data_IF_579962044790
#
_entry.id   IF_579962044790
#
_cell.length_a   1.000
_cell.length_b   1.000
_cell.length_c   1.000
_cell.angle_alpha   90.00
_cell.angle_beta   90.00
_cell.angle_gamma   90.00
#
_symmetry.space_group_name_H-M   'P 1'
#
loop_
_entity.id
_entity.type
_entity.pdbx_description
1 polymer ?
#
# COMPACT_ATOMS: atom_id res chain seq x y z
N UNK A 1 4.55 -9.14 -10.43
CA UNK A 1 4.83 -8.92 -9.25
C UNK A 1 4.07 -8.26 -8.45
N UNK A 2 2.68 -8.81 -7.56
CA UNK A 2 2.05 -8.23 -7.01
C UNK A 2 2.44 -7.33 -5.73
N UNK A 3 2.55 -6.23 -5.56
CA UNK A 3 2.67 -5.38 -4.17
C UNK A 3 2.78 -6.33 -3.12
N UNK A 4 1.31 -7.16 -2.55
CA UNK A 4 1.05 -7.78 -1.93
C UNK A 4 2.19 -9.41 -1.18
N UNK A 5 2.56 -9.27 -2.11
CA UNK A 5 3.96 -10.27 -1.92
C UNK A 5 4.84 -9.39 -1.00
N UNK A 6 4.96 -8.35 -0.58
CA UNK A 6 5.71 -7.68 0.12
C UNK A 6 4.95 -7.30 1.47
N UNK A 7 3.78 -7.17 1.81
CA UNK A 7 3.60 -7.22 2.75
C UNK A 7 3.37 -8.28 3.94
N UNK A 8 2.76 -7.98 5.21
CA UNK A 8 3.11 -9.72 6.30
C UNK A 8 1.58 -9.51 6.59
N UNK A 9 0.56 -10.52 5.74
CA UNK A 9 -0.50 -10.93 5.66
C UNK A 9 -0.49 -12.18 7.32
N UNK A 10 -1.54 -12.16 7.44
CA UNK A 10 -1.69 -13.84 8.64
C UNK A 10 -2.64 -14.20 8.03
N UNK A 11 -2.75 -15.52 8.00
CA UNK A 11 -3.66 -16.73 7.54
C UNK A 11 -4.91 -15.96 7.59
N UNK A 12 -5.72 -16.12 6.50
CA UNK A 12 -7.40 -15.81 6.25
C UNK A 12 -7.66 -13.99 6.26
N UNK A 13 -6.10 -13.47 6.55
CA UNK A 13 -6.60 -12.08 6.12
C UNK A 13 -6.29 -11.74 4.85
N UNK A 14 -7.06 -10.39 4.71
CA UNK A 14 -7.52 -9.78 3.00
C UNK A 14 -7.33 -7.79 2.63
N UNK A 15 -7.15 -8.12 1.41
CA UNK A 15 -6.47 -6.28 1.68
C UNK A 15 -7.97 -5.88 0.27
N UNK A 16 -8.39 -5.10 1.11
CA UNK A 16 -10.00 -4.42 0.42
C UNK A 16 -9.21 -3.04 0.37
N UNK A 17 -9.14 -2.31 -0.97
CA UNK A 17 -9.43 -1.35 -2.14
C UNK A 17 -10.13 -0.54 -1.18
N UNK A 18 -9.71 0.96 -0.55
CA UNK A 18 -10.56 1.83 0.30
C UNK A 18 -10.54 2.95 -0.67
N UNK A 19 -9.28 3.74 -1.28
CA UNK A 19 -9.52 4.56 -2.38
C UNK A 19 -7.69 4.52 -2.85
N UNK A 20 -8.54 5.07 -4.35
CA UNK A 20 -7.12 5.50 -4.99
C UNK A 20 -6.75 6.99 -5.48
N UNK A 21 -5.80 7.52 -5.51
CA UNK A 21 -5.51 8.81 -5.89
C UNK A 21 -4.03 8.97 -6.83
N UNK A 22 -3.98 9.74 -7.62
CA UNK A 22 -3.06 10.51 -8.48
C UNK A 22 -2.79 11.92 -7.92
N UNK A 23 -1.47 11.87 -7.63
CA UNK A 23 -0.95 13.07 -6.50
C UNK A 23 1.16 13.68 -7.45
N UNK A 24 1.39 14.53 -6.57
CA UNK A 24 2.27 15.01 -7.96
C UNK A 24 2.30 16.04 -9.10
N UNK A 25 3.91 15.88 -9.50
CA UNK A 25 3.26 16.94 -10.89
C UNK A 25 3.26 16.10 -11.65
N UNK A 26 2.37 16.52 -12.69
CA UNK A 26 1.47 15.98 -13.83
C UNK A 26 0.98 14.94 -13.37
N UNK A 27 0.41 14.63 -12.28
CA UNK A 27 -0.15 13.02 -11.74
C UNK A 27 1.03 12.07 -11.47
N UNK A 28 2.52 12.29 -11.64
CA UNK A 28 3.27 11.20 -11.76
C UNK A 28 3.74 10.35 -10.26
N UNK A 29 2.51 10.59 -9.17
CA UNK A 29 2.26 9.75 -8.13
C UNK A 29 1.06 9.04 -8.01
N UNK A 30 1.24 8.16 -7.80
CA UNK A 30 0.02 6.89 -7.64
C UNK A 30 -0.42 6.44 -6.09
N UNK A 31 -1.18 6.49 -5.67
CA UNK A 31 -1.22 6.11 -4.20
C UNK A 31 -2.67 5.75 -3.70
N UNK A 32 -2.72 4.23 -3.53
CA UNK A 32 -3.81 3.15 -3.15
C UNK A 32 -3.49 3.36 -1.96
N UNK A 33 -4.56 2.93 -0.89
CA UNK A 33 -4.97 2.80 -0.13
C UNK A 33 -5.45 1.74 0.06
N UNK A 34 -5.28 1.06 1.44
CA UNK A 34 -6.25 -0.83 1.29
C UNK A 34 -6.01 -1.02 2.81
N UNK A 35 -7.22 -1.35 3.37
CA UNK A 35 -7.64 -2.07 4.76
C UNK A 35 -7.19 -3.33 4.70
N UNK A 36 -6.62 -3.88 5.74
CA UNK A 36 -6.60 -5.24 5.71
C UNK A 36 -7.95 -6.00 6.32
N UNK A 37 -8.29 -6.87 6.29
CA UNK A 37 -9.49 -7.24 6.64
C UNK A 37 -8.99 -8.80 7.37
N UNK A 38 -9.45 -8.76 8.63
CA UNK A 38 -9.35 -10.45 9.59
C UNK A 38 -10.35 -11.48 8.47
N UNK A 39 -10.27 -12.81 9.07
CA UNK A 39 -10.89 -13.64 8.34
C UNK A 39 -12.60 -13.10 9.03
N UNK A 40 -13.14 -12.57 10.03
CA UNK A 40 -14.05 -12.32 10.31
C UNK A 40 -14.84 -10.49 9.50
N UNK A 41 -13.74 -10.21 8.92
CA UNK A 41 -14.01 -8.86 7.63
C UNK A 41 -13.75 -7.97 8.47
N UNK A 42 -13.72 -7.68 9.94
CA UNK A 42 -12.54 -6.70 10.36
C UNK A 42 -11.32 -6.17 10.51
N UNK A 43 -11.63 -4.74 10.30
CA UNK A 43 -10.36 -3.96 9.68
C UNK A 43 -9.44 -4.11 11.16
N UNK A 44 -7.69 -4.94 10.55
CA UNK A 44 -6.76 -4.88 11.47
C UNK A 44 -5.61 -4.26 11.42
N UNK A 45 -6.04 -3.37 10.38
CA UNK A 45 -4.48 -2.21 9.82
C UNK A 45 -5.00 -1.75 8.24
N UNK A 46 -3.74 -1.42 7.87
CA UNK A 46 -3.66 -0.27 6.37
C UNK A 46 -2.78 -0.90 6.08
N UNK A 47 -2.56 -0.34 4.53
CA UNK A 47 -1.51 -0.11 3.79
C UNK A 47 -1.67 0.81 2.91
N UNK A 48 -0.54 1.53 2.95
CA UNK A 48 -0.55 2.64 1.70
C UNK A 48 0.39 1.82 0.95
N UNK A 49 -0.06 1.52 -0.48
CA UNK A 49 1.24 1.62 -1.69
C UNK A 49 1.07 2.50 -2.03
N UNK A 50 2.37 3.21 -3.03
CA UNK A 50 2.16 4.46 -3.63
C UNK A 50 3.75 3.43 -4.88
N UNK A 51 3.09 4.31 -5.99
CA UNK A 51 3.77 3.90 -7.18
C UNK A 51 4.09 5.21 -7.59
N UNK A 52 5.90 6.04 -7.72
CA UNK A 52 6.10 7.17 -8.24
C UNK A 52 6.77 6.91 -9.16
N UNK A 53 6.46 7.14 -10.42
CA UNK A 53 6.82 7.50 -11.86
C UNK A 53 7.49 9.02 -11.97
N UNK A 54 8.90 8.81 -12.11
CA UNK A 54 9.68 9.64 -12.82
C UNK A 54 9.38 10.42 -13.43
N UNK A 55 8.78 11.96 -13.81
CA UNK A 55 7.85 12.59 -14.61
C UNK A 55 9.35 12.44 -16.25
N UNK A 56 10.81 11.95 -16.00
CA UNK A 56 11.43 12.15 -17.59
C UNK A 56 10.92 10.24 -17.71
N UNK A 57 10.48 9.58 -17.20
CA UNK A 57 10.17 8.08 -17.34
C UNK A 57 11.29 6.81 -16.58
N UNK A 58 12.58 8.11 -16.41
CA UNK A 58 13.75 7.02 -16.44
C UNK A 58 13.80 6.15 -15.00
N UNK A 59 12.75 5.92 -14.02
CA UNK A 59 12.78 5.38 -12.81
C UNK A 59 11.51 5.25 -12.11
N UNK A 60 10.92 3.90 -12.12
CA UNK A 60 9.74 4.06 -11.33
C UNK A 60 10.33 3.45 -9.85
N UNK A 61 9.54 4.28 -8.63
CA UNK A 61 10.00 3.81 -7.14
C UNK A 61 8.84 3.26 -6.27
N UNK A 62 9.01 2.02 -6.10
CA UNK A 62 7.73 1.49 -5.72
C UNK A 62 7.84 1.64 -4.33
N UNK A 63 6.98 2.05 -3.41
CA UNK A 63 6.68 2.61 -1.76
C UNK A 63 4.94 1.07 -1.15
N UNK A 64 5.96 0.55 -0.72
CA UNK A 64 4.61 0.03 0.67
C UNK A 64 5.16 0.59 1.96
N UNK A 65 3.76 0.92 2.90
CA UNK A 65 3.82 0.88 3.99
C UNK A 65 2.46 0.11 4.95
N UNK A 66 2.73 -0.31 5.56
CA UNK A 66 1.96 -1.57 6.71
C UNK A 66 1.61 -0.68 7.66
N UNK A 67 0.89 -0.38 8.32
CA UNK A 67 0.17 0.04 10.07
C UNK A 67 -0.37 -0.92 10.29
N UNK A 68 -0.38 -0.97 11.97
CA UNK A 68 -1.51 -1.72 12.95
C UNK A 68 -2.47 -0.32 13.07
N UNK A 69 -3.17 -1.41 13.53
CA UNK A 69 -4.77 -0.51 14.04
C UNK A 69 -4.63 0.86 14.91
N UNK A 70 -3.43 0.91 16.05
CA UNK A 70 -2.59 1.51 16.47
C UNK A 70 -2.06 3.00 15.57
N UNK A 71 -1.99 2.67 14.40
CA UNK A 71 -1.37 3.23 13.38
C UNK A 71 0.23 3.72 13.46
N UNK A 72 0.36 2.17 14.40
CA UNK A 72 2.29 1.87 13.89
C UNK A 72 2.26 1.29 12.70
N UNK A 73 3.65 1.85 12.17
CA UNK A 73 3.94 1.06 11.03
C UNK A 73 5.07 -0.55 11.76
N UNK A 74 4.14 -1.03 11.14
CA UNK A 74 4.87 -3.07 11.14
C UNK A 74 5.44 -3.03 10.20
N UNK A 75 5.43 -2.81 9.10
CA UNK A 75 6.31 -2.41 7.45
C UNK A 75 6.62 -1.42 6.67
N UNK A 76 7.69 -1.10 5.91
CA UNK A 76 7.99 -0.31 5.03
C UNK A 76 8.98 -0.65 4.22
N UNK A 77 8.61 -1.09 2.48
CA UNK A 77 9.92 -1.48 1.60
C UNK A 77 9.29 -0.89 0.67
N UNK A 78 10.29 -0.26 0.07
CA UNK A 78 10.46 0.35 -1.60
C UNK A 78 11.93 -0.71 -1.76
N UNK A 79 11.60 -0.54 -3.55
CA UNK A 79 12.36 -1.03 -4.41
C UNK A 79 11.90 -0.41 -6.29
#
# INVERSE_FOLDING_TARGET
MSFSEHLQLKDGETLRLDSSRETGFMGNVDVDNYSILSADGEVVGKVEYTVDTAVKGLKVTYKVVQTDLEGKTVLQKFW
#
